data_IF_167350877466
#
_entry.id   IF_167350877466
#
_cell.length_a   1.000
_cell.length_b   1.000
_cell.length_c   1.000
_cell.angle_alpha   90.00
_cell.angle_beta   90.00
_cell.angle_gamma   90.00
#
_symmetry.space_group_name_H-M   'P 1'
#
loop_
_entity.id
_entity.type
_entity.pdbx_description
1 polymer ?
#
# COMPACT_ATOMS: atom_id res chain seq x y z
N UNK A 1 -18.08 -34.89 5.20
CA UNK A 1 -17.36 -33.63 5.27
C UNK A 1 -16.25 -33.50 4.87
N UNK A 2 -16.02 -32.57 3.77
CA UNK A 2 -14.68 -32.26 2.71
C UNK A 2 -14.26 -31.31 3.29
N UNK A 3 -13.23 -31.27 3.59
CA UNK A 3 -12.09 -30.21 4.05
C UNK A 3 -12.37 -29.40 2.70
N UNK A 4 -12.75 -28.15 2.33
CA UNK A 4 -12.55 -27.19 2.19
C UNK A 4 -11.10 -26.62 2.43
N UNK A 5 -9.81 -27.39 1.62
CA UNK A 5 -8.58 -26.34 1.86
C UNK A 5 -8.67 -25.26 0.88
N UNK A 6 -8.94 -23.92 1.30
CA UNK A 6 -9.04 -23.00 0.31
C UNK A 6 -7.65 -23.09 -0.09
N UNK A 7 -7.81 -23.39 -1.51
CA UNK A 7 -6.53 -22.84 -2.57
C UNK A 7 -6.52 -21.54 -2.94
N UNK A 8 -5.99 -20.65 -2.04
CA UNK A 8 -5.70 -19.51 -2.21
C UNK A 8 -4.32 -19.70 -2.96
N UNK A 9 -4.09 -19.26 -4.38
CA UNK A 9 -2.55 -19.66 -5.21
C UNK A 9 -1.85 -18.56 -4.47
N UNK A 10 -1.12 -18.88 -3.96
CA UNK A 10 0.17 -18.09 -3.24
C UNK A 10 0.84 -16.90 -4.02
N UNK A 11 0.96 -17.38 -5.17
CA UNK A 11 1.68 -16.88 -6.82
C UNK A 11 0.74 -16.28 -7.68
N UNK A 12 -0.84 -15.79 -7.30
CA UNK A 12 -1.71 -14.59 -7.79
C UNK A 12 -1.57 -13.40 -7.49
N UNK A 13 -1.83 -12.52 -8.41
CA UNK A 13 -1.87 -11.11 -7.87
C UNK A 13 -2.69 -10.96 -6.90
N UNK A 14 -2.06 -9.89 -5.92
CA UNK A 14 -2.87 -9.58 -4.75
C UNK A 14 -2.93 -8.02 -4.43
N UNK A 15 -3.82 -7.86 -4.42
CA UNK A 15 -4.71 -6.06 -5.08
C UNK A 15 -4.94 -5.84 -3.20
N UNK A 16 -4.45 -4.74 -2.85
CA UNK A 16 -4.92 -3.32 -2.26
C UNK A 16 -5.28 -1.83 -2.58
N UNK A 17 -6.84 -2.08 -1.74
CA UNK A 17 -7.04 -0.54 -1.34
C UNK A 17 -5.99 0.10 -0.73
N UNK A 18 -5.41 1.53 -1.08
CA UNK A 18 -4.23 2.18 -0.34
C UNK A 18 -5.18 3.73 -0.04
N UNK A 19 -5.74 3.95 0.88
CA UNK A 19 -6.88 5.71 1.19
C UNK A 19 -5.77 6.65 2.26
N UNK A 20 -5.94 7.42 1.66
CA UNK A 20 -5.40 8.71 3.16
C UNK A 20 -6.44 8.80 3.77
N UNK A 21 -5.63 9.30 5.08
CA UNK A 21 -6.39 9.35 6.16
C UNK A 21 -6.68 10.65 6.89
N UNK A 22 -8.23 11.31 6.87
CA UNK A 22 -8.00 12.77 6.50
C UNK A 22 -7.56 13.59 8.35
N UNK A 23 -6.90 14.48 7.98
CA UNK A 23 -6.37 15.39 9.07
C UNK A 23 -7.56 15.98 9.62
N UNK A 24 -8.00 16.23 10.75
CA UNK A 24 -8.96 17.05 11.35
C UNK A 24 -9.66 18.54 10.90
N UNK A 25 -8.30 18.83 10.40
CA UNK A 25 -8.26 20.19 9.42
C UNK A 25 -8.88 20.56 8.29
N UNK A 26 -9.23 19.08 7.89
CA UNK A 26 -10.09 19.38 6.47
C UNK A 26 -9.63 19.92 5.03
N UNK A 27 -8.26 20.73 5.11
CA UNK A 27 -7.82 21.10 4.27
C UNK A 27 -6.45 20.65 3.00
N UNK A 28 -6.54 19.63 2.96
CA UNK A 28 -5.91 18.97 2.02
C UNK A 28 -6.61 18.08 0.78
N UNK A 29 -7.66 18.36 0.31
CA UNK A 29 -7.48 19.15 -1.14
C UNK A 29 -7.50 18.14 -2.41
N UNK A 30 -6.87 16.63 -2.21
CA UNK A 30 -7.20 15.47 -3.08
C UNK A 30 -7.17 14.43 -2.20
N UNK A 31 -8.15 13.68 -2.39
CA UNK A 31 -8.16 12.14 -1.77
C UNK A 31 -7.88 11.17 -2.23
N UNK A 32 -6.22 10.75 -2.03
CA UNK A 32 -5.26 10.48 -3.02
C UNK A 32 -5.57 8.67 -2.36
N UNK A 33 -6.32 8.43 -3.61
CA UNK A 33 -6.62 6.34 -3.35
C UNK A 33 -5.83 6.17 -4.20
N UNK A 34 -5.09 5.09 -3.64
CA UNK A 34 -4.53 4.49 -5.10
C UNK A 34 -4.85 2.91 -4.64
N UNK A 35 -4.64 1.84 -6.05
CA UNK A 35 -4.75 0.63 -6.08
C UNK A 35 -3.27 0.01 -6.25
N UNK A 36 -3.06 -0.78 -5.21
CA UNK A 36 -1.49 -1.50 -4.68
C UNK A 36 -1.74 -2.83 -5.75
N UNK A 37 -1.09 -3.35 -6.55
CA UNK A 37 -1.31 -4.05 -7.05
C UNK A 37 0.27 -5.44 -6.81
N UNK A 38 0.26 -6.06 -6.37
CA UNK A 38 1.29 -6.95 -5.98
C UNK A 38 1.58 -8.11 -6.98
N UNK A 39 2.36 -8.94 -6.96
CA UNK A 39 2.78 -10.13 -7.72
C UNK A 39 2.29 -11.16 -6.79
N UNK A 40 1.84 -11.11 -6.05
CA UNK A 40 1.80 -12.63 -4.58
C UNK A 40 1.31 -11.31 -3.83
N UNK A 41 0.72 -12.35 -2.83
CA UNK A 41 0.50 -11.72 -1.04
C UNK A 41 1.26 -11.64 -0.42
N UNK A 42 1.94 -12.48 -0.60
CA UNK A 42 3.55 -12.09 0.28
C UNK A 42 4.65 -11.23 0.21
N UNK A 43 4.17 -10.58 -1.34
CA UNK A 43 5.18 -9.37 -1.71
C UNK A 43 4.03 -8.07 -1.26
N UNK A 44 3.29 -8.06 -1.38
CA UNK A 44 2.12 -7.05 -0.30
C UNK A 44 2.59 -6.74 1.35
N UNK A 45 2.69 -8.11 1.63
CA UNK A 45 3.05 -8.11 3.11
C UNK A 45 4.48 -7.22 2.96
N UNK A 46 5.75 -7.77 2.09
CA UNK A 46 6.63 -7.31 2.59
C UNK A 46 6.73 -5.85 2.16
N UNK A 47 5.97 -5.41 1.28
CA UNK A 47 5.88 -4.06 0.66
C UNK A 47 5.24 -3.12 2.18
N UNK A 48 4.12 -3.46 2.62
CA UNK A 48 3.52 -2.79 3.28
C UNK A 48 4.36 -2.89 5.00
N UNK A 49 5.03 -3.97 5.37
CA UNK A 49 6.24 -3.83 6.37
C UNK A 49 7.28 -2.85 5.71
N UNK A 50 7.76 -2.72 4.69
CA UNK A 50 8.75 -2.14 4.33
C UNK A 50 8.05 -0.43 4.23
N UNK A 51 7.10 0.17 4.33
CA UNK A 51 6.69 1.08 4.63
C UNK A 51 6.16 1.26 5.47
N UNK A 52 5.88 0.36 6.43
CA UNK A 52 5.53 0.91 8.33
C UNK A 52 6.82 0.91 8.78
N UNK A 53 7.79 0.38 8.45
CA UNK A 53 9.40 0.86 8.34
C UNK A 53 9.58 2.64 8.06
N UNK A 54 9.25 2.42 6.55
CA UNK A 54 9.87 4.23 6.37
C UNK A 54 8.91 5.12 6.87
N UNK A 55 7.77 4.95 7.67
CA UNK A 55 7.12 5.44 7.76
C UNK A 55 7.50 5.97 9.59
N UNK A 56 8.46 5.33 10.10
CA UNK A 56 9.34 5.67 11.68
C UNK A 56 10.87 6.24 11.56
N UNK A 57 11.16 6.47 9.78
CA UNK A 57 12.30 7.39 9.62
C UNK A 57 11.58 8.82 10.20
N UNK A 58 13.06 9.82 10.10
CA UNK A 58 12.93 10.89 10.72
C UNK A 58 12.05 12.25 9.45
N UNK A 59 12.86 11.93 8.44
CA UNK A 59 12.22 12.58 7.54
C UNK A 59 11.44 12.20 6.50
N UNK A 60 10.85 10.86 6.90
CA UNK A 60 9.57 10.12 6.11
C UNK A 60 9.07 11.30 5.94
N UNK A 61 7.90 11.09 4.13
CA UNK A 61 7.27 11.68 3.86
C UNK A 61 5.73 11.02 4.24
N UNK A 62 5.42 10.24 4.19
CA UNK A 62 4.53 9.17 4.93
C UNK A 62 4.61 8.69 6.08
N UNK A 63 4.01 9.07 7.21
CA UNK A 63 4.12 9.31 8.47
C UNK A 63 3.43 8.07 9.06
N UNK A 64 2.79 7.58 8.80
CA UNK A 64 1.40 6.49 9.66
C UNK A 64 1.39 5.65 8.62
N UNK A 65 1.19 4.19 8.75
CA UNK A 65 0.38 3.11 7.92
C UNK A 65 0.04 2.15 8.67
N UNK A 66 -1.44 2.00 8.71
CA UNK A 66 -2.22 1.38 9.30
C UNK A 66 -3.13 0.54 8.26
N UNK A 67 -3.24 -1.18 7.90
CA UNK A 67 -4.16 -2.03 7.91
C UNK A 67 -5.63 -2.19 8.73
N UNK A 68 -6.50 -2.27 7.73
CA UNK A 68 -7.84 -2.42 8.77
C UNK A 68 -8.06 -4.32 7.80
N UNK A 69 -7.39 -4.63 7.11
CA UNK A 69 -7.21 -5.81 6.19
C UNK A 69 -6.35 -6.00 5.78
N UNK A 70 -5.73 -6.72 5.09
CA UNK A 70 -4.72 -6.94 4.10
C UNK A 70 -5.27 -6.15 2.55
N UNK A 71 -6.43 -6.29 2.33
CA UNK A 71 -6.70 -5.78 1.24
C UNK A 71 -6.84 -4.29 1.39
N UNK A 72 -6.92 -3.69 2.77
CA UNK A 72 -7.56 -2.02 2.83
C UNK A 72 -6.44 -1.27 3.77
N UNK A 73 -6.01 -0.59 3.60
CA UNK A 73 -4.67 0.42 4.04
C UNK A 73 -5.09 1.54 4.06
N UNK A 74 -5.28 2.52 5.15
CA UNK A 74 -4.76 3.98 5.52
C UNK A 74 -3.50 4.30 5.86
N UNK A 75 -3.45 5.54 5.06
CA UNK A 75 -2.02 6.08 5.86
C UNK A 75 -2.40 7.88 5.75
N UNK A 76 -1.44 8.02 6.78
CA UNK A 76 -1.27 9.96 6.80
C UNK A 76 0.45 10.25 6.03
N UNK A 77 0.23 12.03 5.80
CA UNK A 77 1.41 12.32 4.87
C UNK A 77 1.87 13.07 5.90
N UNK A 78 3.02 14.00 5.82
CA UNK A 78 3.90 15.33 6.22
C UNK A 78 3.92 15.93 4.66
N UNK A 79 3.80 17.57 4.95
CA UNK A 79 3.53 18.12 3.94
C UNK A 79 2.46 18.49 2.93
N UNK A 80 1.87 17.67 3.27
CA UNK A 80 0.54 17.70 1.93
C UNK A 80 0.81 17.48 0.60
N UNK A 81 1.35 16.89 -0.02
CA UNK A 81 1.51 15.62 -0.88
C UNK A 81 1.53 14.43 -1.10
N UNK A 82 -0.07 14.27 -1.79
CA UNK A 82 -0.25 12.57 -1.73
C UNK A 82 0.45 11.98 -2.70
N UNK A 83 1.32 12.70 -3.78
CA UNK A 83 1.73 11.86 -4.49
C UNK A 83 3.41 11.46 -3.50
N UNK A 84 3.37 11.30 -2.57
CA UNK A 84 4.18 10.86 -1.75
C UNK A 84 4.63 9.41 -1.91
N UNK A 85 3.50 8.22 -1.95
CA UNK A 85 3.36 6.87 -2.38
C UNK A 85 4.03 6.81 -3.82
N UNK A 86 3.73 7.37 -4.80
CA UNK A 86 4.30 7.22 -6.12
C UNK A 86 5.50 7.64 -6.12
N UNK A 87 6.08 8.79 -5.26
CA UNK A 87 7.48 9.10 -5.08
C UNK A 87 8.73 8.16 -4.88
N UNK A 88 7.92 7.49 -3.49
CA UNK A 88 8.55 6.23 -2.85
C UNK A 88 8.98 5.07 -3.87
N UNK A 89 7.66 4.65 -4.85
CA UNK A 89 7.79 3.72 -5.43
C UNK A 89 8.96 3.47 -6.41
N UNK A 90 8.53 5.16 -6.89
CA UNK A 90 9.56 5.67 -7.97
C UNK A 90 11.28 5.24 -7.70
N UNK A 91 11.00 5.66 -6.15
CA UNK A 91 12.72 5.64 -5.72
C UNK A 91 13.01 4.28 -5.53
N UNK A 92 12.44 3.18 -5.35
CA UNK A 92 12.63 1.73 -5.14
C UNK A 92 13.11 1.44 -6.67
N UNK A 93 11.96 1.60 -7.77
CA UNK A 93 12.25 1.42 -8.87
C UNK A 93 14.31 1.80 -9.25
N UNK A 94 14.10 2.76 -9.20
CA UNK A 94 15.21 3.57 -9.32
C UNK A 94 16.56 3.14 -8.88
N UNK A 95 16.46 2.11 -7.90
CA UNK A 95 17.36 1.93 -6.19
C UNK A 95 18.02 2.98 -5.93
N UNK A 96 17.38 4.27 -5.50
CA UNK A 96 17.74 5.13 -4.35
C UNK A 96 17.41 4.63 -3.60
N UNK A 97 18.37 4.27 -2.78
CA UNK A 97 18.31 3.09 -1.24
C UNK A 97 18.31 4.18 -0.44
N UNK A 98 18.98 5.56 -0.61
CA UNK A 98 19.11 6.57 0.63
C UNK A 98 17.35 7.12 0.70
N UNK A 99 16.90 6.90 -0.22
CA UNK A 99 15.48 7.65 -0.20
C UNK A 99 14.83 7.32 0.66
N UNK A 100 14.92 6.08 0.66
CA UNK A 100 13.86 5.38 1.31
C UNK A 100 14.24 4.36 2.61
N UNK A 101 15.45 5.13 2.92
CA UNK A 101 16.23 4.57 4.39
C UNK A 101 17.14 2.97 4.51
N UNK A 102 17.46 2.95 3.14
CA UNK A 102 17.71 0.98 2.80
C UNK A 102 17.21 0.28 3.48
N UNK A 103 16.06 0.12 3.35
CA UNK A 103 14.84 -0.54 3.98
C UNK A 103 14.70 -1.78 3.52
N UNK A 104 15.12 -2.79 3.71
CA UNK A 104 15.17 -4.29 2.77
C UNK A 104 14.48 -4.80 2.32
N UNK A 105 13.09 -4.60 3.17
CA UNK A 105 11.47 -4.82 2.31
C UNK A 105 11.45 -4.20 1.31
N UNK A 106 11.16 -2.64 1.29
CA UNK A 106 11.51 -2.10 0.19
C UNK A 106 12.13 -2.54 -1.14
N UNK A 107 13.75 -2.62 -0.58
CA UNK A 107 14.38 -3.24 -1.96
C UNK A 107 13.46 -4.17 -2.69
N UNK A 108 13.89 -5.22 -1.44
CA UNK A 108 12.57 -6.18 -2.45
C UNK A 108 11.59 -6.46 -2.86
N UNK A 109 10.92 -5.30 -2.97
CA UNK A 109 9.43 -5.09 -3.18
C UNK A 109 9.46 -4.69 -5.17
N UNK A 110 10.73 -4.35 -5.28
CA UNK A 110 11.42 -4.03 -6.82
C UNK A 110 10.57 -4.32 -8.11
N UNK A 111 9.74 -4.18 -8.33
CA UNK A 111 9.44 -5.08 -9.94
C UNK A 111 8.37 -5.92 -9.52
N UNK A 112 7.57 -5.86 -8.29
CA UNK A 112 6.81 -7.07 -7.73
C UNK A 112 5.75 -5.98 -7.36
N UNK A 113 5.45 -4.17 -7.08
CA UNK A 113 4.48 -3.48 -6.64
C UNK A 113 4.23 -2.56 -7.82
N UNK A 114 2.85 -2.19 -8.28
CA UNK A 114 2.16 -1.03 -9.20
C UNK A 114 1.50 -0.68 -8.16
N UNK A 115 1.42 0.81 -8.17
CA UNK A 115 1.06 1.72 -7.77
C UNK A 115 0.34 2.39 -8.80
N UNK A 116 -1.19 2.18 -8.87
CA UNK A 116 -2.39 2.74 -9.53
C UNK A 116 -2.73 3.81 -9.07
N UNK A 117 -2.95 5.38 -9.35
CA UNK A 117 -3.84 6.33 -8.47
C UNK A 117 -5.26 6.38 -9.41
N UNK A 118 -6.07 6.05 -8.58
CA UNK A 118 -7.63 5.83 -8.61
C UNK A 118 -8.01 7.20 -9.08
N UNK A 119 -9.09 7.16 -10.10
CA UNK A 119 -9.85 8.61 -10.28
C UNK A 119 -10.51 8.98 -9.08
N UNK A 120 -9.90 10.32 -8.42
CA UNK A 120 -10.32 11.31 -7.71
C UNK A 120 -11.30 12.18 -8.55
N UNK A 121 -12.54 12.05 -8.72
CA UNK A 121 -13.50 12.60 -9.53
C UNK A 121 -13.32 14.30 -9.04
N UNK A 122 -12.69 15.37 -10.11
CA UNK A 122 -13.09 16.94 -10.77
C UNK A 122 -14.30 16.37 -11.58
N UNK A 123 -15.57 16.05 -10.76
CA UNK A 123 -16.77 15.94 -11.42
C UNK A 123 -17.62 14.98 -12.03
N UNK A 124 -17.04 13.59 -11.86
CA UNK A 124 -17.80 12.08 -11.74
C UNK A 124 -17.75 11.64 -10.51
N UNK A 125 -18.07 10.39 -10.57
CA UNK A 125 -18.55 9.57 -10.07
C UNK A 125 -16.65 8.93 -8.86
N UNK A 126 -16.70 8.73 -7.97
CA UNK A 126 -15.71 8.05 -7.33
C UNK A 126 -15.70 6.56 -7.87
N UNK A 127 -14.58 6.00 -8.41
CA UNK A 127 -14.67 4.50 -9.06
C UNK A 127 -14.14 3.36 -7.84
N UNK A 128 -14.45 3.09 -7.21
CA UNK A 128 -13.73 2.23 -5.99
C UNK A 128 -13.90 0.60 -6.77
N UNK A 129 -12.48 -0.25 -7.24
CA UNK A 129 -12.80 -1.32 -7.90
C UNK A 129 -13.24 -2.49 -7.11
N UNK A 130 -14.15 -2.95 -7.35
CA UNK A 130 -14.17 -4.48 -6.66
C UNK A 130 -13.00 -5.37 -6.60
N UNK A 131 -12.26 -5.87 -5.96
CA UNK A 131 -11.17 -6.73 -5.96
C UNK A 131 -11.93 -7.94 -5.93
N UNK A 132 -10.58 -8.83 -6.56
CA UNK A 132 -11.17 -10.43 -6.68
C UNK A 132 -11.23 -11.14 -5.03
N UNK A 133 -11.87 -12.17 -4.90
CA UNK A 133 -11.66 -12.89 -3.75
C UNK A 133 -10.63 -13.48 -3.39
N UNK A 134 -9.81 -13.15 -2.44
CA UNK A 134 -8.07 -13.22 -1.71
C UNK A 134 -8.19 -13.41 -0.60
N UNK A 135 -7.28 -14.07 0.32
CA UNK A 135 -7.26 -14.03 1.89
C UNK A 135 -6.82 -12.35 2.05
N UNK A 136 -7.77 -12.30 3.08
CA UNK A 136 -7.07 -10.22 3.50
C UNK A 136 -7.38 -10.49 4.89
N UNK A 137 -6.48 -11.81 5.51
CA UNK A 137 -6.66 -11.94 7.00
C UNK A 137 -5.08 -11.34 7.43
N UNK A 138 -4.82 -10.63 8.90
CA UNK A 138 -4.20 -10.00 9.01
C UNK A 138 -3.09 -11.16 10.14
N UNK A 139 -3.95 -12.56 10.06
CA UNK A 139 -3.45 -13.25 11.44
C UNK A 139 -1.72 -13.86 11.48
N UNK A 140 -1.49 -13.75 9.75
CA UNK A 140 0.11 -13.80 9.57
C UNK A 140 0.33 -12.84 9.11
N UNK A 141 0.41 -12.17 8.68
CA UNK A 141 1.24 -10.29 8.95
C UNK A 141 1.65 -10.30 10.42
N UNK A 142 0.52 -10.05 11.24
CA UNK A 142 0.83 -9.55 12.34
C UNK A 142 2.02 -10.62 12.98
N UNK A 143 2.35 -11.48 13.15
CA UNK A 143 2.98 -12.33 13.59
C UNK A 143 4.42 -13.61 12.53
N UNK A 144 4.82 -12.57 11.94
CA UNK A 144 5.84 -12.59 11.15
C UNK A 144 6.63 -11.57 10.76
#
# INVERSE_FOLDING_TARGET
MTDNKYYWNHDAPFYAHWTYQRSADGVTGKWFRFLVTAASREDAKTFFRGVEKYAKLKDANIVSVKAINLAWWTYDISGGDGWNIMRLVQNIDQMNASAYGDIDELHNSRGKIVISILNDADGGSRSWPILPTQDVSLSDYQHG
#
